data_IF_805284231128
#
_entry.id   IF_805284231128
#
_cell.length_a   1.000
_cell.length_b   1.000
_cell.length_c   1.000
_cell.angle_alpha   90.00
_cell.angle_beta   90.00
_cell.angle_gamma   90.00
#
_symmetry.space_group_name_H-M   'P 1'
#
loop_
_entity.id
_entity.type
_entity.pdbx_description
1 polymer ?
#
# COMPACT_ATOMS: atom_id res chain seq x y z
N UNK A 1 10.35 8.69 -12.04
CA UNK A 1 9.97 7.24 -11.74
C UNK A 1 9.39 7.16 -10.48
N UNK A 2 8.77 6.60 -9.81
CA UNK A 2 8.75 6.79 -8.62
C UNK A 2 8.58 5.10 -7.81
N UNK A 3 9.27 5.18 -6.57
CA UNK A 3 9.15 3.90 -5.57
C UNK A 3 8.36 3.23 -5.75
N UNK A 4 7.69 1.95 -6.16
CA UNK A 4 6.78 0.73 -6.46
C UNK A 4 7.52 -0.39 -5.56
N UNK A 5 6.42 -1.56 -4.59
CA UNK A 5 7.35 -2.11 -3.81
C UNK A 5 6.04 -3.41 -4.51
N UNK A 6 6.48 -4.45 -4.56
CA UNK A 6 5.39 -5.86 -4.60
C UNK A 6 4.82 -5.56 -3.03
N UNK A 7 3.65 -5.60 -3.35
CA UNK A 7 2.86 -6.16 -1.89
C UNK A 7 2.05 -7.36 -2.26
N UNK A 8 2.28 -8.35 -0.93
CA UNK A 8 1.28 -8.94 -1.03
C UNK A 8 0.26 -8.92 0.16
N UNK A 9 -0.84 -9.19 -0.20
CA UNK A 9 -2.03 -8.59 0.55
C UNK A 9 -2.89 -10.06 0.84
N UNK A 10 -3.39 -10.27 1.97
CA UNK A 10 -4.35 -11.44 2.55
C UNK A 10 -5.67 -10.75 3.32
N UNK A 11 -6.77 -11.25 3.36
CA UNK A 11 -7.99 -11.17 3.70
C UNK A 11 -8.51 -12.54 3.91
N UNK A 12 -8.84 -12.98 4.99
CA UNK A 12 -9.99 -13.77 5.30
C UNK A 12 -10.22 -15.42 4.20
N UNK A 13 -8.63 -15.61 3.48
CA UNK A 13 -8.77 -16.79 2.56
C UNK A 13 -8.14 -16.01 1.46
N UNK A 14 -8.20 -14.82 1.06
CA UNK A 14 -8.27 -14.47 -0.49
C UNK A 14 -6.36 -13.62 0.06
N UNK A 15 -5.47 -13.56 -1.29
CA UNK A 15 -4.36 -13.47 -1.74
C UNK A 15 -4.77 -12.82 -2.75
N UNK A 16 -4.03 -11.68 -3.17
CA UNK A 16 -3.35 -10.26 -3.91
C UNK A 16 -2.00 -10.24 -3.66
N UNK A 17 -1.53 -10.27 -5.60
CA UNK A 17 0.18 -9.74 -5.21
C UNK A 17 0.01 -8.64 -6.07
N UNK A 18 0.48 -7.27 -6.05
CA UNK A 18 -0.04 -6.22 -6.45
C UNK A 18 1.54 -5.36 -6.11
N UNK A 19 1.62 -4.04 -7.14
CA UNK A 19 2.43 -3.09 -7.26
C UNK A 19 1.83 -2.20 -6.43
N UNK A 20 2.52 -1.56 -5.69
CA UNK A 20 1.66 -0.46 -4.84
C UNK A 20 2.44 0.83 -4.85
N UNK A 21 2.33 1.52 -5.29
CA UNK A 21 3.02 3.27 -4.84
C UNK A 21 3.22 3.78 -3.35
N UNK A 22 4.52 3.34 -3.47
CA UNK A 22 4.97 4.29 -1.64
C UNK A 22 4.70 6.19 -2.47
N UNK A 23 3.80 6.58 -0.91
CA UNK A 23 3.39 7.95 -1.18
C UNK A 23 3.78 7.98 0.46
N UNK A 24 4.83 8.75 0.59
CA UNK A 24 5.01 9.39 1.67
C UNK A 24 4.26 10.82 2.18
N UNK A 25 3.55 11.45 1.51
CA UNK A 25 2.90 12.16 1.90
C UNK A 25 1.27 11.74 2.16
N UNK A 26 1.05 10.65 2.21
CA UNK A 26 0.00 10.27 2.62
C UNK A 26 0.32 9.93 4.57
N UNK A 27 0.46 10.62 5.09
CA UNK A 27 0.59 10.95 6.25
C UNK A 27 -0.68 10.27 7.30
N UNK A 28 -0.77 9.27 7.87
CA UNK A 28 -1.56 9.36 9.26
C UNK A 28 -0.92 8.33 10.30
N UNK A 29 -1.33 7.78 11.52
CA UNK A 29 -1.44 7.67 12.63
C UNK A 29 -1.02 5.81 12.65
N UNK A 30 -1.71 5.33 11.73
CA UNK A 30 -2.14 3.81 11.41
C UNK A 30 -1.26 3.36 10.24
N UNK A 31 -0.83 2.21 10.06
CA UNK A 31 -0.54 1.52 8.79
C UNK A 31 -1.74 1.81 7.58
N UNK A 32 -1.75 1.86 6.49
CA UNK A 32 -2.25 2.18 5.70
C UNK A 32 -2.50 1.94 4.28
N UNK A 33 -3.24 1.11 3.56
CA UNK A 33 -3.28 1.37 2.23
C UNK A 33 -4.69 1.63 1.35
N UNK A 34 -4.44 2.94 0.17
CA UNK A 34 -5.53 3.30 -0.03
C UNK A 34 -5.49 2.33 -1.64
N UNK A 35 -6.73 1.73 -1.83
CA UNK A 35 -6.71 1.02 -3.19
C UNK A 35 -7.90 1.19 -4.13
N UNK A 36 -7.76 1.11 -5.28
CA UNK A 36 -9.04 1.18 -6.10
C UNK A 36 -10.27 0.16 -5.90
N UNK A 37 -11.39 0.68 -5.94
CA UNK A 37 -13.00 -0.26 -5.93
C UNK A 37 -12.35 -1.62 -6.80
N UNK A 38 -12.14 -1.68 -8.01
CA UNK A 38 -11.62 -2.90 -8.72
C UNK A 38 -10.78 -3.99 -7.50
N UNK A 39 -9.38 -3.75 -7.14
CA UNK A 39 -8.57 -4.20 -6.27
C UNK A 39 -9.70 -4.76 -4.38
N UNK A 40 -10.51 -3.76 -4.46
CA UNK A 40 -10.95 -3.60 -3.47
C UNK A 40 -12.22 -4.87 -3.59
N UNK A 41 -12.79 -5.05 -4.79
CA UNK A 41 -13.60 -6.39 -5.14
C UNK A 41 -13.11 -7.68 -5.06
N UNK A 42 -11.82 -7.85 -5.86
CA UNK A 42 -11.47 -8.72 -5.66
C UNK A 42 -10.67 -9.49 -3.83
N UNK A 43 -10.41 -8.29 -3.04
CA UNK A 43 -10.15 -8.86 -1.72
C UNK A 43 -11.58 -9.07 -0.93
N UNK A 44 -12.79 -8.80 -0.98
CA UNK A 44 -14.04 -9.01 -0.63
C UNK A 44 -14.35 -7.67 -0.01
N UNK A 45 -13.20 -6.79 -0.10
CA UNK A 45 -13.80 -5.37 0.61
C UNK A 45 -14.53 -4.52 0.07
N UNK A 46 -15.40 -4.82 -0.98
CA UNK A 46 -16.29 -4.11 -1.80
C UNK A 46 -17.38 -5.02 -2.37
N UNK A 47 -18.60 -4.63 -2.28
CA UNK A 47 -19.17 -3.49 -1.46
C UNK A 47 -18.63 -3.64 -0.37
N UNK A 48 -18.51 -2.45 0.65
CA UNK A 48 -17.90 -2.47 1.81
C UNK A 48 -18.65 -2.79 2.99
N UNK A 49 -17.54 -4.05 3.68
CA UNK A 49 -18.53 -4.48 4.71
C UNK A 49 -18.95 -3.59 5.69
N UNK A 50 -19.94 -4.42 6.56
CA UNK A 50 -20.20 -3.34 8.11
C UNK A 50 -19.74 -2.93 9.07
N UNK A 51 -18.71 -3.32 9.00
CA UNK A 51 -17.67 -3.14 9.79
C UNK A 51 -16.63 -1.88 9.63
N UNK A 52 -16.86 -1.12 7.91
CA UNK A 52 -16.43 -0.28 7.46
C UNK A 52 -17.11 0.97 7.83
N UNK A 53 -16.64 2.60 7.52
CA UNK A 53 -16.69 3.63 8.62
C UNK A 53 -16.47 4.89 7.00
N UNK A 54 -17.49 5.50 6.44
CA UNK A 54 -17.05 6.36 5.40
C UNK A 54 -16.34 7.59 5.85
N UNK A 55 -14.98 8.13 5.55
CA UNK A 55 -14.41 9.24 6.43
C UNK A 55 -14.06 10.11 5.22
N UNK A 56 -13.78 10.99 5.40
CA UNK A 56 -12.81 11.99 4.26
C UNK A 56 -11.41 12.54 4.20
N UNK A 57 -11.12 12.31 3.69
CA UNK A 57 -9.90 12.28 3.37
C UNK A 57 -9.53 13.89 2.39
N UNK A 58 -7.93 14.31 2.82
CA UNK A 58 -7.85 15.41 1.87
C UNK A 58 -7.10 14.44 0.45
N UNK A 59 -7.30 15.61 -0.55
CA UNK A 59 -6.02 15.13 -1.65
C UNK A 59 -5.54 16.47 -2.24
N UNK A 60 -4.72 16.00 -3.30
CA UNK A 60 -4.86 17.71 -4.53
C UNK A 60 -5.08 17.69 -5.11
N UNK A 61 -6.71 16.90 -5.57
CA UNK A 61 -7.84 17.28 -6.40
C UNK A 61 -8.98 18.00 -4.89
N UNK A 62 -8.79 18.40 -4.07
CA UNK A 62 -9.69 18.13 -3.34
C UNK A 62 -10.47 17.53 -2.00
N UNK A 63 -11.25 17.29 -0.59
CA UNK A 63 -11.44 16.32 0.11
C UNK A 63 -12.50 15.18 -0.83
N UNK A 64 -12.14 14.23 -0.78
CA UNK A 64 -12.99 13.09 -1.43
C UNK A 64 -13.23 12.21 -0.43
N UNK A 65 -14.62 11.56 -0.45
CA UNK A 65 -15.17 10.24 0.65
C UNK A 65 -14.96 9.11 0.15
N UNK A 66 -14.37 8.07 1.09
CA UNK A 66 -13.95 6.46 0.86
C UNK A 66 -14.20 6.03 1.75
N UNK A 67 -14.70 4.20 1.73
CA UNK A 67 -14.55 3.50 2.37
C UNK A 67 -13.38 3.16 3.64
N UNK A 68 -13.40 3.42 4.93
CA UNK A 68 -12.28 2.42 5.54
C UNK A 68 -12.94 1.68 6.17
N UNK A 69 -12.01 0.48 5.96
CA UNK A 69 -12.14 -0.86 6.72
C UNK A 69 -10.90 -0.94 7.52
N UNK A 70 -11.17 -0.76 9.51
CA UNK A 70 -9.71 -1.01 9.25
C UNK A 70 -9.33 -2.73 10.22
N UNK A 71 -7.41 -2.87 10.45
CA UNK A 71 -7.04 -3.89 10.53
C UNK A 71 -8.06 -4.93 9.37
N UNK A 72 -7.50 -4.94 8.48
CA UNK A 72 -8.33 -5.28 7.09
C UNK A 72 -7.17 -6.23 6.50
N UNK A 73 -6.15 -6.37 6.32
CA UNK A 73 -5.05 -6.88 5.62
C UNK A 73 -4.28 -7.13 6.55
N UNK A 74 -3.46 -8.27 6.29
CA UNK A 74 -2.26 -8.91 6.68
C UNK A 74 -0.88 -8.27 5.17
N UNK A 75 -0.06 -7.42 5.34
CA UNK A 75 1.02 -6.76 4.17
C UNK A 75 1.88 -7.31 4.12
N UNK A 76 2.76 -7.90 3.42
CA UNK A 76 4.00 -8.10 3.16
C UNK A 76 4.56 -7.54 1.92
N UNK A 77 6.01 -6.99 2.29
CA UNK A 77 6.72 -6.65 0.81
C UNK A 77 7.72 -7.38 0.45
N UNK A 78 7.43 -8.15 -1.05
CA UNK A 78 7.98 -9.64 -1.11
C UNK A 78 8.93 -8.64 -2.41
N UNK A 79 10.07 -9.30 -2.66
CA UNK A 79 11.38 -9.27 -3.21
C UNK A 79 12.09 -10.72 -3.96
N UNK A 80 12.71 -10.47 -4.40
CA UNK A 80 13.31 -11.80 -5.29
C UNK A 80 13.86 -13.11 -4.03
N UNK A 81 14.62 -12.06 -3.33
CA UNK A 81 15.13 -13.29 -2.27
C UNK A 81 14.39 -13.00 -0.81
N UNK A 82 13.20 -12.23 -0.43
CA UNK A 82 12.72 -12.24 0.72
C UNK A 82 11.37 -12.02 0.81
N UNK A 83 10.40 -11.87 2.23
CA UNK A 83 9.85 -11.69 2.18
C UNK A 83 9.60 -10.82 3.38
N UNK A 84 9.32 -9.70 3.40
CA UNK A 84 9.05 -8.59 5.06
C UNK A 84 7.39 -8.57 5.41
N UNK A 85 7.35 -8.64 6.63
CA UNK A 85 6.01 -8.98 7.50
C UNK A 85 5.24 -9.91 8.01
N UNK A 86 4.32 -10.16 8.26
CA UNK A 86 2.94 -9.21 7.99
C UNK A 86 3.31 -8.24 8.71
N UNK A 87 2.43 -6.91 8.01
CA UNK A 87 2.18 -5.96 8.83
C UNK A 87 0.58 -5.76 8.63
N UNK A 88 -0.02 -5.71 9.71
CA UNK A 88 -1.76 -5.19 9.51
C UNK A 88 -1.70 -3.74 9.47
N UNK A 89 -2.85 -3.60 7.99
CA UNK A 89 -2.94 -1.96 7.95
C UNK A 89 -4.90 -1.89 7.71
N UNK A 90 -5.20 -0.77 8.04
CA UNK A 90 -6.62 -0.50 7.69
C UNK A 90 -6.11 -0.40 6.03
N UNK A 91 -7.44 -0.65 5.14
CA UNK A 91 -7.71 0.04 3.94
C UNK A 91 -8.86 1.03 3.78
N UNK A 92 -7.90 2.15 2.94
CA UNK A 92 -9.19 2.82 2.53
C UNK A 92 -9.49 2.55 1.35
N UNK A 93 -10.72 2.13 0.98
CA UNK A 93 -11.04 2.10 -1.40
C UNK A 93 -11.80 3.24 -1.42
N UNK A 94 -10.78 3.81 -2.61
CA UNK A 94 -11.13 5.21 -2.98
C UNK A 94 -12.07 4.79 -4.69
N UNK A 95 -12.55 5.44 -4.71
CA UNK A 95 -13.64 5.82 -6.61
C UNK A 95 -12.75 5.97 -7.10
N UNK A 96 -11.76 7.13 -6.82
CA UNK A 96 -11.00 7.12 -7.98
C UNK A 96 -9.31 7.32 -8.31
N UNK A 97 -8.78 5.98 -7.25
CA UNK A 97 -7.60 5.71 -7.51
C UNK A 97 -7.35 4.60 -8.48
N UNK A 98 -6.35 4.96 -9.33
CA UNK A 98 -6.07 3.80 -10.22
C UNK A 98 -4.62 3.32 -9.77
N UNK A 99 -3.99 3.00 -9.32
CA UNK A 99 -2.86 2.13 -8.56
C UNK A 99 -3.01 2.46 -6.57
N UNK A 100 -2.32 1.29 -6.32
CA UNK A 100 -2.34 0.88 -5.20
C UNK A 100 -1.42 2.27 -4.33
N UNK A 101 -1.51 2.73 -2.95
CA UNK A 101 -0.87 3.63 -2.41
C UNK A 101 -0.43 3.19 -0.66
N UNK A 102 0.77 2.92 -0.62
CA UNK A 102 1.45 2.79 0.59
C UNK A 102 1.39 4.07 1.39
N UNK A 103 0.96 4.41 2.65
CA UNK A 103 1.29 5.54 3.53
C UNK A 103 2.52 5.45 3.92
N UNK A 104 3.36 6.52 4.27
CA UNK A 104 4.26 6.81 5.70
C UNK A 104 4.34 5.32 6.16
N UNK A 105 3.64 5.35 6.90
CA UNK A 105 3.72 4.08 8.52
C UNK A 105 3.72 3.14 8.29
N UNK A 106 3.28 2.45 7.09
CA UNK A 106 3.18 1.13 6.40
C UNK A 106 4.51 0.55 5.64
N UNK A 107 5.15 1.98 5.07
CA UNK A 107 6.36 2.15 4.48
C UNK A 107 7.71 1.45 5.63
N UNK A 108 7.47 2.61 6.70
CA UNK A 108 8.30 2.47 7.80
C UNK A 108 8.35 0.86 8.19
N UNK A 109 6.88 0.52 8.67
CA UNK A 109 7.14 -0.56 9.22
C UNK A 109 7.22 -2.05 8.28
N UNK A 110 7.48 -1.83 6.90
CA UNK A 110 7.90 -2.84 6.31
C UNK A 110 9.21 -2.90 5.91
N UNK A 111 10.04 -1.97 6.65
CA UNK A 111 11.37 -1.18 6.65
C UNK A 111 12.00 -0.63 5.43
N UNK A 112 11.09 0.06 5.05
CA UNK A 112 11.52 0.55 3.26
C UNK A 112 12.31 1.95 3.66
N UNK A 113 13.39 2.04 3.35
CA UNK A 113 13.91 3.06 2.92
C UNK A 113 14.28 3.25 1.59
N UNK A 114 13.66 4.84 1.37
CA UNK A 114 13.68 5.35 -0.13
C UNK A 114 15.54 5.92 -0.28
N UNK A 115 15.99 5.51 -1.60
CA UNK A 115 17.39 6.25 -1.68
C UNK A 115 17.22 7.28 -2.59
N UNK A 116 16.73 7.10 -3.83
CA UNK A 116 16.39 7.74 -4.95
C UNK A 116 15.09 7.82 -5.60
N UNK A 117 13.73 8.22 -4.98
CA UNK A 117 12.71 8.34 -5.38
C UNK A 117 12.54 8.23 -7.13
N UNK A 118 13.00 9.08 -7.64
CA UNK A 118 12.72 9.78 -8.90
C UNK A 118 12.94 9.00 -9.66
N UNK A 119 14.33 7.87 -9.34
CA UNK A 119 14.94 6.83 -10.23
C UNK A 119 14.43 5.63 -9.72
N UNK A 120 13.30 5.40 -8.64
CA UNK A 120 12.47 4.58 -8.18
C UNK A 120 13.38 3.32 -7.43
N UNK A 121 14.89 4.03 -6.84
CA UNK A 121 15.77 3.33 -5.80
C UNK A 121 15.24 3.32 -4.55
N UNK A 122 15.19 1.84 -3.91
CA UNK A 122 15.41 1.69 -2.39
C UNK A 122 15.79 0.61 -1.92
N UNK A 123 16.01 0.45 -0.62
CA UNK A 123 16.16 -1.01 -0.35
C UNK A 123 15.68 -0.87 1.67
N UNK A 124 15.40 -2.57 2.12
CA UNK A 124 15.18 -2.76 3.47
C UNK A 124 16.21 -1.87 3.95
N UNK A 125 15.58 -1.53 5.40
CA UNK A 125 16.62 -1.01 6.56
C UNK A 125 18.11 -1.95 6.98
N UNK A 126 17.65 -2.77 7.04
CA UNK A 126 18.79 -3.82 7.09
C UNK A 126 19.53 -4.96 6.20
N UNK A 127 19.01 -4.26 4.74
CA UNK A 127 19.82 -4.64 3.47
C UNK A 127 21.35 -4.16 3.91
N UNK A 128 22.54 -4.72 3.21
CA UNK A 128 23.64 -4.38 3.10
C UNK A 128 23.71 -2.68 2.32
N UNK A 129 24.79 -1.93 3.07
CA UNK A 129 24.33 -0.52 1.90
C UNK A 129 24.67 -0.57 1.25
N UNK A 130 25.52 -1.53 0.08
CA UNK A 130 25.64 -1.56 -1.51
C UNK A 130 24.11 -1.86 -2.27
N UNK A 131 23.77 -2.57 -1.04
CA UNK A 131 21.90 -3.47 -1.57
C UNK A 131 21.11 -2.31 -2.40
N UNK A 132 20.99 -2.50 -3.31
CA UNK A 132 19.72 -1.26 -4.08
C UNK A 132 18.93 -2.20 -5.09
N UNK A 133 17.55 -1.44 -4.67
CA UNK A 133 16.53 -2.32 -4.82
C UNK A 133 15.90 -1.54 -6.30
N UNK A 134 15.08 -2.12 -7.61
CA UNK A 134 14.52 -1.06 -8.21
C UNK A 134 12.77 -1.33 -7.79
N UNK A 135 12.21 0.28 -8.89
CA UNK A 135 10.55 -0.15 -8.40
C UNK A 135 10.11 -1.09 -9.20
N UNK A 136 8.78 -1.60 -8.86
CA UNK A 136 8.38 -2.30 -9.77
C UNK A 136 7.12 -1.56 -10.37
N UNK A 137 6.86 -2.07 -11.97
CA UNK A 137 6.47 -1.47 -12.88
C UNK A 137 5.04 -0.42 -12.14
N UNK A 138 4.18 0.15 -12.95
CA UNK A 138 3.09 0.67 -12.64
C UNK A 138 2.16 -0.31 -12.64
N UNK A 139 1.49 -0.58 -11.60
CA UNK A 139 -0.17 -1.49 -12.17
C UNK A 139 -1.56 -0.87 -11.90
N UNK A 140 -2.40 -0.59 -12.44
CA UNK A 140 -3.40 0.08 -12.80
C UNK A 140 -4.42 -0.74 -12.65
N UNK A 141 -5.55 -0.46 -11.86
CA UNK A 141 -6.51 -1.27 -11.60
C UNK A 141 -7.88 -1.07 -12.08
#
# INVERSE_FOLDING_TARGET
MAVRIRLRSRISGEVAEVSALVNTGFETETPQLLIPVRLARLLSLYPPPLTSSVVEIGTAGGPSRVFLVRDAVDVWAVTEDREVGPKLADVLVSPIEEEVLVNDKLTEELGVVLLAPGSGRWRFADDPADRVRGSEKPQYW
#
